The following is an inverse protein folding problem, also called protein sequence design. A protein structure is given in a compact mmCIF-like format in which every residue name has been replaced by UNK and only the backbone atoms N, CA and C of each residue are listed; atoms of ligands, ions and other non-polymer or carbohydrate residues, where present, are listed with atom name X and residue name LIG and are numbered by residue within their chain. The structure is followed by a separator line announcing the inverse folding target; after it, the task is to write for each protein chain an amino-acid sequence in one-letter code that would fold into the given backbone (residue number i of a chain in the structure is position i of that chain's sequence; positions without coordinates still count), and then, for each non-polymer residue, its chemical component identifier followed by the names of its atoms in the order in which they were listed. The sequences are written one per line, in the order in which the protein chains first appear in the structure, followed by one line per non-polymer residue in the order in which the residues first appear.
data_IF_773449597302
#
_entry.id   IF_773449597302
#
_cell.length_a   1.000
_cell.length_b   1.000
_cell.length_c   1.000
_cell.angle_alpha   90.00
_cell.angle_beta   90.00
_cell.angle_gamma   90.00
#
_symmetry.space_group_name_H-M   'P 1'
#
loop_
_entity.id
_entity.type
_entity.pdbx_description
1 polymer ?
#
# COMPACT_ATOMS: atom_id res chain seq x y z
N UNK A 1 -19.19 17.88 -7.84
CA UNK A 1 -19.01 16.50 -8.65
C UNK A 1 -18.94 16.35 -10.15
N UNK A 2 -17.51 16.13 -10.40
CA UNK A 2 -17.01 15.77 -11.61
C UNK A 2 -16.97 14.23 -11.86
N UNK A 3 -17.79 13.89 -13.19
CA UNK A 3 -17.27 12.60 -13.54
C UNK A 3 -16.82 12.28 -14.62
N UNK A 4 -15.93 11.68 -14.53
CA UNK A 4 -14.44 11.12 -15.35
C UNK A 4 -14.61 9.89 -15.65
N UNK A 5 -15.36 9.24 -16.96
CA UNK A 5 -15.21 8.03 -17.11
C UNK A 5 -14.37 8.10 -18.42
N UNK A 6 -13.17 7.24 -17.87
CA UNK A 6 -11.65 7.06 -18.46
C UNK A 6 -11.45 5.84 -18.53
N UNK A 7 -11.61 4.89 -19.77
CA UNK A 7 -10.91 3.83 -20.32
C UNK A 7 -9.34 4.19 -20.22
N UNK A 8 -8.77 3.79 -19.02
CA UNK A 8 -7.50 4.19 -19.46
C UNK A 8 -6.34 2.82 -19.77
N UNK A 9 -7.09 1.12 -19.00
CA UNK A 9 -6.49 0.25 -19.76
C UNK A 9 -6.95 -1.02 -20.19
N UNK A 10 -8.17 -1.13 -19.84
CA UNK A 10 -9.54 -2.13 -20.04
C UNK A 10 -8.84 -3.52 -18.89
N UNK A 11 -8.27 -3.82 -18.22
CA UNK A 11 -7.72 -4.83 -17.81
C UNK A 11 -9.06 -4.89 -16.46
N UNK A 12 -9.88 -4.22 -16.08
CA UNK A 12 -11.06 -4.32 -15.54
C UNK A 12 -11.90 -3.13 -15.36
N UNK A 13 -13.18 -3.76 -15.34
CA UNK A 13 -14.04 -2.53 -15.62
C UNK A 13 -14.88 -1.89 -14.30
N UNK A 14 -14.22 -0.96 -14.34
CA UNK A 14 -14.13 -0.31 -12.72
C UNK A 14 -14.57 1.52 -13.61
N UNK A 15 -15.34 2.11 -12.41
CA UNK A 15 -16.38 3.44 -12.61
C UNK A 15 -15.34 4.19 -11.60
N UNK A 16 -14.57 5.57 -11.73
CA UNK A 16 -13.77 6.17 -10.29
C UNK A 16 -14.64 7.77 -10.16
N UNK A 17 -14.94 7.88 -9.11
CA UNK A 17 -15.91 9.50 -8.99
C UNK A 17 -15.30 10.16 -8.52
N UNK A 18 -14.66 11.78 -8.58
CA UNK A 18 -13.60 12.56 -7.69
C UNK A 18 -14.15 13.67 -7.64
N UNK A 19 -13.95 14.02 -5.85
CA UNK A 19 -14.89 15.07 -5.30
C UNK A 19 -13.48 15.93 -4.84
N UNK A 20 -13.91 17.38 -4.34
CA UNK A 20 -12.71 18.64 -4.49
C UNK A 20 -11.77 18.16 -3.50
N UNK A 21 -11.83 17.57 -2.48
CA UNK A 21 -11.39 17.42 -1.06
C UNK A 21 -10.89 16.14 -0.99
N UNK A 22 -9.43 16.00 -0.83
CA UNK A 22 -8.63 14.83 -0.27
C UNK A 22 -8.49 13.98 0.57
N UNK A 23 -9.19 13.16 1.30
CA UNK A 23 -8.58 12.41 2.61
C UNK A 23 -7.65 11.79 2.92
N UNK A 24 -7.07 11.20 3.32
CA UNK A 24 -6.13 9.87 3.75
C UNK A 24 -6.46 9.50 5.01
N UNK A 25 -6.84 8.63 4.98
CA UNK A 25 -7.41 7.49 6.14
C UNK A 25 -6.70 6.17 5.85
N UNK A 26 -6.06 5.88 7.61
CA UNK A 26 -5.84 4.73 7.75
C UNK A 26 -6.75 3.53 7.59
N UNK A 27 -6.43 2.10 6.85
CA UNK A 27 -7.35 0.92 6.66
C UNK A 27 -6.60 0.03 6.85
N UNK A 28 -7.47 -1.22 7.50
CA UNK A 28 -6.83 -2.49 7.46
C UNK A 28 -8.15 -3.05 6.82
N UNK A 29 -7.77 -4.10 5.82
CA UNK A 29 -8.65 -4.78 4.62
C UNK A 29 -7.98 -5.95 5.03
N UNK A 30 -9.36 -7.08 4.77
CA UNK A 30 -8.50 -8.57 3.98
C UNK A 30 -8.44 -8.51 2.90
N UNK A 31 -7.71 -9.47 1.83
CA UNK A 31 -8.18 -10.02 1.09
C UNK A 31 -8.68 -10.45 0.95
N UNK A 32 -9.83 -10.35 -0.22
CA UNK A 32 -11.01 -11.75 -0.61
C UNK A 32 -11.40 -11.70 -2.01
N UNK A 33 -10.54 -12.80 -2.63
CA UNK A 33 -10.62 -12.60 -3.89
C UNK A 33 -10.93 -13.99 -4.47
N UNK A 34 -11.45 -13.86 -5.58
CA UNK A 34 -12.34 -15.47 -6.38
C UNK A 34 -10.98 -16.36 -7.30
N UNK A 35 -10.43 -15.19 -7.77
CA UNK A 35 -9.49 -15.58 -8.81
C UNK A 35 -8.28 -14.94 -9.00
N UNK A 36 -7.56 -15.20 -9.92
CA UNK A 36 -6.31 -14.34 -10.00
C UNK A 36 -5.35 -15.25 -9.14
N UNK A 37 -3.99 -14.13 -9.53
CA UNK A 37 -2.61 -13.96 -8.75
C UNK A 37 -2.97 -14.14 -7.12
N UNK A 38 -3.52 -13.49 -7.08
CA UNK A 38 -4.04 -13.45 -5.33
C UNK A 38 -5.10 -14.76 -4.32
N UNK A 39 -5.29 -15.44 -5.23
CA UNK A 39 -6.62 -16.71 -4.86
C UNK A 39 -5.60 -17.22 -3.68
N UNK A 40 -4.64 -17.42 -3.24
CA UNK A 40 -4.22 -18.54 -2.15
C UNK A 40 -3.59 -17.29 -1.21
N UNK A 41 -4.06 -15.81 -1.35
CA UNK A 41 -3.97 -14.71 -0.01
C UNK A 41 -4.92 -14.66 0.61
N UNK A 42 -5.75 -15.53 0.14
CA UNK A 42 -7.15 -14.64 1.01
C UNK A 42 -6.66 -14.44 2.79
N UNK A 43 -7.82 -13.76 3.27
CA UNK A 43 -7.36 -13.51 4.61
C UNK A 43 -6.02 -13.01 5.24
N UNK A 44 -5.08 -12.40 4.39
CA UNK A 44 -4.12 -11.72 4.65
C UNK A 44 -4.83 -10.43 4.92
N UNK A 45 -4.63 -10.00 5.88
CA UNK A 45 -4.78 -8.52 6.86
C UNK A 45 -3.32 -7.88 6.03
N UNK A 46 -3.99 -6.92 5.56
CA UNK A 46 -3.25 -5.53 4.30
C UNK A 46 -3.34 -4.77 5.35
N UNK A 47 -2.40 -4.14 5.62
CA UNK A 47 -2.66 -2.60 6.58
C UNK A 47 -1.98 -1.29 5.86
N UNK A 48 -2.54 -0.27 5.45
CA UNK A 48 -1.79 0.93 4.21
C UNK A 48 -3.18 2.34 4.69
N UNK A 49 -2.95 2.75 3.49
CA UNK A 49 -3.86 4.22 3.90
C UNK A 49 -4.16 4.27 2.30
N UNK A 50 -5.87 5.18 2.46
CA UNK A 50 -6.44 5.12 0.98
C UNK A 50 -6.56 6.96 0.88
N UNK A 51 -6.05 7.13 0.08
CA UNK A 51 -7.01 8.68 -0.66
C UNK A 51 -7.03 8.95 -1.01
N UNK A 52 -8.81 9.09 -0.64
CA UNK A 52 -10.31 9.38 -1.33
C UNK A 52 -10.67 10.73 -1.44
N UNK A 53 -11.24 11.33 -2.83
CA UNK A 53 -12.02 12.55 -2.37
C UNK A 53 -13.48 12.14 -2.31
N UNK A 54 -13.89 10.79 -2.74
CA UNK A 54 -15.30 10.49 -2.32
C UNK A 54 -15.89 9.92 -0.81
N UNK A 55 -16.93 9.66 -0.77
CA UNK A 55 -17.48 8.58 0.00
C UNK A 55 -17.76 7.31 -0.79
N UNK A 56 -16.77 6.52 -0.45
CA UNK A 56 -16.82 5.19 -0.90
C UNK A 56 -17.85 4.21 -0.61
N UNK A 57 -18.22 3.77 -1.42
CA UNK A 57 -19.26 2.05 -1.60
C UNK A 57 -18.17 1.60 -2.57
N UNK A 58 -17.06 0.94 -2.29
CA UNK A 58 -15.90 0.42 -2.71
C UNK A 58 -16.13 -1.08 -1.89
N UNK A 59 -16.96 -2.37 -2.64
CA UNK A 59 -17.83 -3.43 -2.14
C UNK A 59 -16.62 -4.30 -2.00
N UNK A 60 -15.47 -3.77 -2.36
CA UNK A 60 -14.05 -5.03 -2.35
C UNK A 60 -13.09 -4.47 -2.23
N UNK A 61 -12.13 -4.54 -1.43
CA UNK A 61 -10.65 -3.94 -1.06
C UNK A 61 -9.66 -4.45 -2.68
N UNK A 62 -9.95 -4.98 -2.95
CA UNK A 62 -9.01 -5.54 -3.76
C UNK A 62 -9.70 -6.53 -4.97
N UNK A 63 -9.43 -6.11 -6.46
CA UNK A 63 -10.23 -6.58 -7.57
C UNK A 63 -8.55 -7.25 -8.06
N UNK A 64 -8.93 -8.70 -8.73
CA UNK A 64 -7.53 -10.17 -9.18
C UNK A 64 -8.35 -10.53 -10.01
N UNK A 65 -7.50 -10.37 -11.18
CA UNK A 65 -7.74 -11.33 -12.50
C UNK A 65 -6.59 -11.63 -13.22
N UNK A 66 -6.29 -13.25 -13.69
CA UNK A 66 -4.90 -13.65 -14.22
C UNK A 66 -3.79 -13.49 -13.24
N UNK A 67 -2.97 -12.72 -13.94
CA UNK A 67 -1.62 -12.11 -13.00
C UNK A 67 -1.97 -10.82 -13.08
N UNK A 68 -3.21 -10.09 -12.52
CA UNK A 68 -3.25 -8.69 -12.85
C UNK A 68 -4.24 -8.74 -11.32
N UNK A 69 -3.88 -7.66 -10.21
CA UNK A 69 -4.77 -6.89 -9.86
C UNK A 69 -4.41 -5.55 -9.15
N UNK A 70 -5.80 -5.02 -8.65
CA UNK A 70 -5.63 -3.71 -8.41
C UNK A 70 -6.28 -3.30 -7.09
N UNK A 71 -5.89 -2.14 -6.52
CA UNK A 71 -6.25 -2.05 -5.03
C UNK A 71 -6.31 -0.52 -4.62
N UNK A 72 -7.27 0.32 -3.98
CA UNK A 72 -7.21 1.99 -3.61
C UNK A 72 -6.22 1.16 -2.06
N UNK A 73 -5.52 0.52 -1.83
CA UNK A 73 -4.63 0.29 -0.57
C UNK A 73 -3.71 0.87 -0.93
N UNK A 74 -2.87 2.21 -0.72
CA UNK A 74 -1.45 2.45 -0.71
C UNK A 74 -0.69 1.69 0.62
N UNK A 75 0.38 1.71 0.27
CA UNK A 75 1.40 0.57 0.74
C UNK A 75 1.12 -0.78 1.09
N UNK A 76 0.11 -1.44 0.54
CA UNK A 76 -0.04 -3.09 0.43
C UNK A 76 1.49 -3.74 0.61
N UNK A 77 2.38 -3.51 -0.35
CA UNK A 77 4.44 -3.89 0.06
C UNK A 77 4.70 -3.81 1.08
N UNK A 78 4.12 -2.88 2.46
CA UNK A 78 4.44 -2.54 3.13
C UNK A 78 4.65 -4.15 4.26
N UNK A 79 3.45 -4.39 4.35
CA UNK A 79 2.84 -5.75 4.68
C UNK A 79 3.99 -6.82 4.95
N UNK A 80 5.20 -6.78 4.97
CA UNK A 80 6.61 -7.89 5.16
C UNK A 80 5.66 -9.24 5.34
N UNK A 81 4.38 -9.40 5.53
CA UNK A 81 4.51 -11.05 5.01
C UNK A 81 3.91 -11.49 3.58
N UNK A 82 2.88 -10.57 3.82
CA UNK A 82 2.29 -10.37 2.21
C UNK A 82 3.26 -10.60 1.20
N UNK A 83 4.02 -9.24 1.50
CA UNK A 83 4.73 -9.30 0.29
C UNK A 83 5.97 -10.53 0.32
N UNK A 84 6.70 -11.06 1.67
CA UNK A 84 7.37 -11.75 1.09
C UNK A 84 6.44 -13.38 0.56
N UNK A 85 5.39 -13.43 1.14
CA UNK A 85 5.28 -14.66 0.44
C UNK A 85 4.27 -14.77 -0.87
N UNK A 86 4.09 -13.01 -1.46
CA UNK A 86 3.88 -12.99 -2.87
C UNK A 86 5.21 -13.10 -3.84
N UNK A 87 6.35 -12.30 -3.24
CA UNK A 87 7.40 -12.64 -4.14
C UNK A 87 7.82 -14.17 -4.30
N UNK A 88 7.76 -14.78 -2.96
CA UNK A 88 8.28 -16.11 -3.05
C UNK A 88 7.19 -16.91 -3.79
N UNK A 89 5.91 -16.69 -4.37
CA UNK A 89 5.24 -17.35 -5.12
C UNK A 89 5.67 -17.16 -6.65
N UNK A 90 6.21 -15.38 -6.66
CA UNK A 90 6.54 -15.21 -8.28
C UNK A 90 7.80 -16.25 -8.65
N UNK A 91 8.63 -16.71 -7.05
CA UNK A 91 10.04 -17.24 -7.02
C UNK A 91 9.73 -18.73 -7.81
N UNK A 92 8.87 -19.64 -6.70
CA UNK A 92 8.69 -20.54 -7.55
C UNK A 92 7.59 -20.65 -8.90
N UNK A 93 7.18 -19.76 -9.01
CA UNK A 93 6.93 -19.41 -11.18
C UNK A 93 8.03 -19.36 -11.93
N UNK A 94 8.82 -18.53 -11.34
CA UNK A 94 10.05 -18.60 -11.81
C UNK A 94 11.31 -19.47 -11.61
N UNK A 95 11.16 -20.53 -10.93
CA UNK A 95 12.38 -21.57 -10.51
C UNK A 95 13.32 -20.81 -10.16
N UNK A 96 13.34 -19.80 -9.34
CA UNK A 96 13.57 -19.20 -8.41
C UNK A 96 14.14 -19.51 -6.95
N UNK A 97 15.19 -19.56 -6.00
CA UNK A 97 15.24 -20.10 -5.15
C UNK A 97 14.37 -18.92 -3.89
N UNK A 98 13.52 -19.79 -3.02
CA UNK A 98 12.70 -18.99 -1.80
C UNK A 98 13.67 -18.09 -1.25
N UNK A 99 13.20 -16.95 -0.60
CA UNK A 99 13.93 -16.11 0.29
C UNK A 99 12.89 -16.57 1.68
N UNK A 100 13.81 -16.89 2.44
CA UNK A 100 13.03 -17.46 4.01
C UNK A 100 13.29 -15.97 5.05
N UNK A 101 14.43 -14.96 4.42
CA UNK A 101 14.18 -13.63 5.32
C UNK A 101 13.11 -13.05 5.32
N UNK A 102 12.44 -12.65 6.49
CA UNK A 102 11.26 -11.43 6.21
C UNK A 102 12.19 -10.07 6.56
N UNK A 103 12.35 -9.39 5.29
CA UNK A 103 12.85 -8.06 5.40
C UNK A 103 11.54 -7.69 6.06
N UNK A 104 11.88 -6.49 7.39
CA UNK A 104 10.96 -5.57 7.65
C UNK A 104 11.04 -4.40 7.21
N UNK A 105 10.14 -4.53 6.09
CA UNK A 105 10.31 -2.99 5.77
C UNK A 105 10.13 -1.77 7.19
N UNK A 106 9.36 -2.12 8.14
CA UNK A 106 9.10 -1.08 9.00
C UNK A 106 10.70 -1.00 9.59
N UNK A 107 11.12 -2.17 9.75
CA UNK A 107 12.86 -2.12 10.54
C UNK A 107 13.32 -1.22 9.90
N UNK A 108 13.62 -0.94 8.50
CA UNK A 108 14.49 -0.52 7.49
C UNK A 108 14.24 0.89 7.68
N UNK A 109 12.90 1.04 7.09
CA UNK A 109 12.27 2.75 7.22
C UNK A 109 12.76 3.36 8.48
N UNK A 110 12.05 2.59 9.81
CA UNK A 110 12.65 3.12 11.31
C UNK A 110 13.89 3.65 11.17
N UNK A 111 14.72 2.73 10.59
CA UNK A 111 15.98 2.88 11.02
C UNK A 111 16.94 4.16 9.90
N UNK A 112 16.09 4.22 8.43
CA UNK A 112 16.92 5.29 7.87
C UNK A 112 15.66 6.95 8.21
N UNK A 113 15.03 6.55 9.36
CA UNK A 113 14.09 7.79 10.06
C UNK A 113 15.23 8.33 11.10
N UNK A 114 15.77 7.17 11.95
CA UNK A 114 16.76 7.81 12.74
C UNK A 114 17.72 7.93 12.07
N UNK A 115 18.20 7.80 11.28
CA UNK A 115 19.68 8.46 10.66
C UNK A 115 19.18 10.28 10.64
N UNK A 116 17.93 10.33 9.59
CA UNK A 116 17.57 11.43 9.43
C UNK A 116 17.38 12.42 10.57
N UNK A 117 16.92 11.81 11.63
CA UNK A 117 16.28 12.49 12.84
C UNK A 117 17.72 13.22 13.67
N UNK A 118 18.74 11.97 13.60
CA UNK A 118 20.49 12.28 13.86
C UNK A 118 20.65 13.55 13.05
N UNK A 119 20.98 13.25 11.90
CA UNK A 119 21.72 14.04 10.94
C UNK A 119 21.16 16.01 11.27
N UNK A 120 19.37 15.76 11.32
CA UNK A 120 18.80 17.13 11.41
C UNK A 120 19.35 17.51 13.07
N UNK A 121 19.26 16.75 14.23
CA UNK A 121 20.33 17.14 15.69
C UNK A 121 21.24 17.54 15.40
N UNK A 122 22.21 16.92 14.71
CA UNK A 122 23.43 16.83 14.45
C UNK A 122 23.56 18.86 13.96
N UNK A 123 22.88 19.11 13.09
CA UNK A 123 22.71 20.26 11.74
C UNK A 123 21.81 21.48 12.54
N UNK A 124 20.87 21.26 13.13
CA UNK A 124 19.97 22.11 13.59
C UNK A 124 19.81 22.36 14.65
N UNK A 125 19.92 23.85 15.16
CA UNK A 125 19.24 24.02 16.30
C UNK A 125 17.60 23.57 16.64
N UNK A 126 17.45 22.48 17.28
CA UNK A 126 16.11 21.77 17.45
C UNK A 126 15.45 22.70 18.52
N UNK A 127 15.78 23.17 19.40
CA UNK A 127 15.40 23.85 20.39
C UNK A 127 14.75 25.48 19.83
N UNK A 128 15.52 26.23 19.00
CA UNK A 128 14.91 26.86 18.33
C UNK A 128 14.02 27.01 17.55
N UNK A 129 13.91 25.69 16.88
CA UNK A 129 12.67 25.38 15.91
C UNK A 129 11.39 25.37 16.71
N UNK A 130 11.49 24.23 17.72
CA UNK A 130 10.51 24.18 18.91
C UNK A 130 10.08 25.52 19.15
N UNK A 131 10.76 26.58 19.69
CA UNK A 131 10.25 27.69 19.98
C UNK A 131 9.30 28.49 19.01
N UNK A 132 10.07 28.18 17.62
CA UNK A 132 8.98 28.89 16.60
C UNK A 132 7.87 28.28 16.47
N UNK A 133 7.43 27.25 16.62
CA UNK A 133 6.68 26.37 16.08
C UNK A 133 5.05 26.44 17.32
N UNK A 134 5.41 26.74 18.58
CA UNK A 134 5.03 27.08 19.47
C UNK A 134 4.45 28.58 19.48
#
# INVERSE_FOLDING_TARGET
MIFLRQRVFNFFDYETTFDEIKKTEQVIKKIDVTEGILKDFNDYEIKGYEIHQGVTNILTPIICKDNVFATYIHGIFDNSKFTNDFLNMIRRKKNMPEQKEILSFNKFKEKEYDKLAKLLRENLDIKEIYRILS
#
